data_IF_327039853097
#
_entry.id   IF_327039853097
#
_cell.length_a   1.000
_cell.length_b   1.000
_cell.length_c   1.000
_cell.angle_alpha   90.00
_cell.angle_beta   90.00
_cell.angle_gamma   90.00
#
_symmetry.space_group_name_H-M   'P 1'
#
loop_
_entity.id
_entity.type
_entity.pdbx_description
1 polymer ?
#
# COMPACT_ATOMS: atom_id res chain seq x y z
N UNK A 1 1.88 -19.77 -32.87
CA UNK A 1 1.37 -19.47 -31.63
C UNK A 1 1.33 -18.21 -31.15
N UNK A 2 0.19 -17.39 -31.20
CA UNK A 2 -0.14 -16.11 -31.31
C UNK A 2 -1.39 -16.66 -30.14
N UNK A 3 -0.96 -15.99 -28.73
CA UNK A 3 -1.41 -15.93 -27.57
C UNK A 3 -2.28 -14.39 -27.90
N UNK A 4 -3.59 -15.35 -27.45
CA UNK A 4 -5.36 -14.13 -27.92
C UNK A 4 -5.02 -13.09 -26.80
N UNK A 5 -5.60 -11.73 -27.18
CA UNK A 5 -5.82 -10.96 -26.60
C UNK A 5 -6.21 -10.63 -25.32
N UNK A 6 -7.01 -12.03 -24.89
CA UNK A 6 -7.91 -12.46 -23.63
C UNK A 6 -6.87 -12.59 -22.75
N UNK A 7 -5.62 -13.90 -22.78
CA UNK A 7 -4.97 -14.38 -22.21
C UNK A 7 -3.57 -13.01 -21.83
N UNK A 8 -3.66 -11.86 -22.23
CA UNK A 8 -2.49 -10.82 -21.99
C UNK A 8 -3.53 -9.92 -20.93
N UNK A 9 -4.58 -10.29 -20.92
CA UNK A 9 -5.16 -9.04 -19.73
C UNK A 9 -5.28 -9.88 -18.81
N UNK A 10 -4.94 -10.92 -18.40
CA UNK A 10 -5.33 -11.94 -17.38
C UNK A 10 -3.61 -11.91 -16.51
N UNK A 11 -2.78 -11.62 -17.25
CA UNK A 11 -1.24 -11.44 -16.38
C UNK A 11 -1.01 -10.02 -16.16
N UNK A 12 -1.78 -9.08 -16.96
CA UNK A 12 -1.40 -7.35 -16.25
C UNK A 12 -2.19 -7.63 -14.56
N UNK A 13 -3.12 -8.12 -14.32
CA UNK A 13 -3.90 -7.61 -12.87
C UNK A 13 -2.61 -8.26 -12.00
N UNK A 14 -2.23 -9.56 -12.31
CA UNK A 14 -1.59 -10.01 -11.59
C UNK A 14 0.12 -9.28 -11.17
N UNK A 15 0.36 -8.95 -12.16
CA UNK A 15 1.86 -7.68 -12.52
C UNK A 15 1.84 -6.73 -11.66
N UNK A 16 0.67 -6.08 -11.30
CA UNK A 16 0.48 -4.57 -10.80
C UNK A 16 1.25 -4.30 -9.64
N UNK A 17 1.09 -5.78 -8.87
CA UNK A 17 0.96 -5.93 -7.37
C UNK A 17 2.72 -6.00 -6.70
N UNK A 18 3.86 -6.33 -7.74
CA UNK A 18 4.70 -6.54 -7.30
C UNK A 18 5.52 -5.34 -8.21
N UNK A 19 5.53 -4.08 -8.52
CA UNK A 19 6.00 -2.97 -8.55
C UNK A 19 6.72 -2.81 -7.18
N UNK A 20 8.14 -2.34 -7.11
CA UNK A 20 8.63 -1.69 -6.09
C UNK A 20 7.69 -0.69 -5.57
N UNK A 21 7.06 -0.73 -4.37
CA UNK A 21 6.31 0.23 -3.85
C UNK A 21 6.92 1.67 -4.07
N UNK A 22 6.27 2.16 -5.19
CA UNK A 22 7.08 3.77 -5.82
C UNK A 22 6.13 4.28 -4.77
N UNK A 23 7.23 5.16 -3.97
CA UNK A 23 7.03 6.08 -2.59
C UNK A 23 6.37 6.96 -3.55
N UNK A 24 4.99 7.39 -3.43
CA UNK A 24 4.38 8.84 -3.59
C UNK A 24 4.78 9.51 -3.02
N UNK A 25 5.20 11.27 -3.68
CA UNK A 25 5.99 11.71 -3.02
C UNK A 25 4.87 13.04 -2.41
N UNK A 26 4.92 13.44 -1.30
CA UNK A 26 4.32 13.81 -0.43
C UNK A 26 3.71 15.32 -1.26
N UNK A 27 4.70 15.59 -2.10
CA UNK A 27 3.29 17.13 -2.52
C UNK A 27 2.72 16.57 -3.70
N UNK A 28 2.27 15.71 -4.25
CA UNK A 28 1.21 14.99 -5.22
C UNK A 28 -0.11 14.35 -4.08
N UNK A 29 0.86 14.11 -2.95
CA UNK A 29 -0.85 13.67 -2.19
C UNK A 29 -1.76 14.85 -1.70
N UNK A 30 -2.64 15.09 -1.71
CA UNK A 30 -3.63 16.12 -1.45
C UNK A 30 -4.46 15.44 -0.45
N UNK A 31 -5.13 14.17 -0.87
CA UNK A 31 -5.79 13.53 0.32
C UNK A 31 -5.61 12.25 0.68
N UNK A 32 -5.70 11.61 1.55
CA UNK A 32 -5.42 10.40 2.00
C UNK A 32 -6.24 9.20 1.11
N UNK A 33 -4.91 8.29 0.61
CA UNK A 33 -5.30 7.36 -0.49
C UNK A 33 -6.40 6.62 0.06
N UNK A 34 -6.80 6.28 1.01
CA UNK A 34 -7.76 5.32 1.81
C UNK A 34 -9.86 6.11 1.83
N UNK A 35 -9.48 6.89 2.26
CA UNK A 35 -10.70 8.01 2.88
C UNK A 35 -11.09 9.33 1.96
N UNK A 36 -9.91 9.72 1.28
CA UNK A 36 -10.44 10.72 0.42
C UNK A 36 -10.37 12.28 1.32
N UNK A 37 -9.96 11.81 2.21
CA UNK A 37 -10.18 13.32 3.41
C UNK A 37 -8.56 13.79 2.81
N UNK A 38 -9.01 15.70 2.62
CA UNK A 38 -7.83 15.84 2.10
C UNK A 38 -6.79 16.49 3.65
N UNK A 39 -5.30 16.55 3.10
CA UNK A 39 -4.54 16.49 4.44
C UNK A 39 -4.79 18.61 4.25
N UNK A 40 -4.17 17.96 6.02
CA UNK A 40 -3.97 19.64 6.64
C UNK A 40 -2.99 19.31 7.72
N UNK A 41 -2.87 20.66 8.11
CA UNK A 41 -1.81 20.70 9.59
C UNK A 41 -2.13 19.64 10.56
N UNK A 42 -3.36 20.00 10.75
CA UNK A 42 -3.72 18.92 12.02
C UNK A 42 -4.24 17.53 11.20
N UNK A 43 -4.08 17.42 9.95
CA UNK A 43 -3.98 15.66 9.20
C UNK A 43 -3.17 15.97 8.58
N UNK A 44 -1.93 15.25 8.92
CA UNK A 44 -0.38 14.78 8.56
C UNK A 44 -0.50 13.70 7.81
N UNK A 45 -0.05 13.36 6.59
CA UNK A 45 0.89 12.70 5.77
C UNK A 45 2.02 11.42 6.61
N UNK A 46 1.03 10.14 6.17
CA UNK A 46 1.83 9.07 6.54
C UNK A 46 2.43 8.02 5.48
N UNK A 47 2.78 7.51 5.17
CA UNK A 47 3.43 6.61 3.89
C UNK A 47 3.29 5.51 4.73
N UNK A 48 2.37 4.62 4.11
CA UNK A 48 2.56 2.83 4.60
C UNK A 48 4.11 2.12 3.85
N UNK A 49 4.57 1.79 4.83
CA UNK A 49 5.91 0.96 4.24
C UNK A 49 6.02 0.12 3.70
N UNK A 50 4.55 -0.90 3.08
CA UNK A 50 3.98 -1.90 2.51
C UNK A 50 3.85 -1.41 0.82
N UNK A 51 3.10 -0.42 0.68
CA UNK A 51 2.24 -0.07 -0.22
C UNK A 51 3.23 0.82 -1.12
N UNK A 52 4.26 1.99 -0.26
CA UNK A 52 4.36 3.03 -0.58
C UNK A 52 3.43 4.19 -0.79
N UNK A 53 2.06 4.08 -0.57
CA UNK A 53 0.75 5.17 -0.69
C UNK A 53 0.76 6.20 0.66
N UNK A 54 0.12 6.86 0.28
CA UNK A 54 0.06 8.36 1.98
C UNK A 54 -0.86 8.14 2.04
N UNK A 55 -1.19 7.70 3.50
CA UNK A 55 -2.37 7.86 3.94
C UNK A 55 -2.65 9.12 5.60
N UNK A 56 -3.46 9.02 6.29
CA UNK A 56 -3.92 10.03 7.31
C UNK A 56 -3.74 8.48 8.44
N UNK A 57 -3.32 9.84 9.49
CA UNK A 57 -2.91 8.97 10.71
C UNK A 57 -4.18 7.64 11.14
N UNK A 58 -5.59 7.99 10.82
CA UNK A 58 -6.45 7.32 11.09
C UNK A 58 -6.77 6.00 10.34
N UNK A 59 -6.31 6.11 9.14
CA UNK A 59 -6.38 4.59 7.86
C UNK A 59 -5.00 4.42 7.83
N UNK A 60 -3.57 4.47 8.96
CA UNK A 60 -2.28 4.21 8.73
C UNK A 60 -1.77 3.92 10.62
N UNK A 61 -2.96 3.23 11.31
CA UNK A 61 -2.51 3.18 12.65
C UNK A 61 -2.24 1.96 13.14
N UNK A 62 -1.36 1.24 11.63
CA UNK A 62 -1.23 0.20 12.59
C UNK A 62 0.24 -0.40 12.42
N UNK A 63 0.90 -1.36 12.78
CA UNK A 63 2.53 -1.39 12.59
C UNK A 63 2.61 -3.10 12.67
N UNK A 64 3.47 -3.61 11.27
CA UNK A 64 3.45 -4.71 10.75
C UNK A 64 4.98 -5.05 10.85
N UNK A 65 5.45 -5.98 11.71
CA UNK A 65 6.85 -6.69 10.76
C UNK A 65 7.14 -6.75 9.21
N UNK A 66 8.04 -6.00 9.10
CA UNK A 66 8.34 -6.00 7.24
C UNK A 66 9.76 -6.92 6.78
N UNK A 67 10.08 -8.09 6.05
CA UNK A 67 11.51 -8.12 5.93
C UNK A 67 12.79 -7.17 5.57
N UNK A 68 12.06 -6.03 5.39
CA UNK A 68 12.63 -4.48 4.33
C UNK A 68 13.30 -3.79 6.09
N UNK A 69 12.68 -4.12 7.38
CA UNK A 69 12.85 -3.23 8.45
C UNK A 69 12.83 -3.92 10.14
N UNK A 70 13.96 -3.84 10.67
CA UNK A 70 14.23 -4.83 11.74
C UNK A 70 13.27 -4.55 12.89
N UNK A 71 12.46 -3.52 12.82
CA UNK A 71 10.95 -3.42 13.39
C UNK A 71 9.96 -3.32 12.95
N UNK A 72 8.64 -3.21 13.69
CA UNK A 72 7.46 -2.80 13.23
C UNK A 72 7.34 -1.58 12.88
N UNK A 73 6.65 -1.26 11.14
CA UNK A 73 6.85 -0.10 10.74
C UNK A 73 4.83 0.57 10.63
N UNK A 74 4.99 1.13 10.53
CA UNK A 74 3.81 1.66 9.97
C UNK A 74 2.83 0.67 8.54
N UNK A 75 1.97 1.07 8.56
CA UNK A 75 1.40 -0.08 7.36
C UNK A 75 -0.48 0.89 7.33
N UNK A 76 -1.35 1.25 5.76
CA UNK A 76 -2.51 1.18 5.69
C UNK A 76 -3.04 0.38 6.17
N UNK A 77 -4.35 0.31 6.82
CA UNK A 77 -5.37 -0.48 7.55
C UNK A 77 -5.69 -2.22 5.97
N UNK A 78 -5.17 -1.77 4.66
CA UNK A 78 -5.38 -3.04 3.89
C UNK A 78 -4.30 -3.63 3.75
N UNK A 79 -3.24 -3.00 3.67
CA UNK A 79 -1.65 -3.63 4.03
C UNK A 79 -1.71 -4.58 5.48
N UNK A 80 -2.71 -3.95 6.46
CA UNK A 80 -2.24 -4.24 7.74
C UNK A 80 -3.09 -5.54 7.46
N UNK A 81 -4.37 -5.79 6.94
CA UNK A 81 -5.46 -6.89 7.28
C UNK A 81 -4.48 -8.04 5.99
N UNK A 82 -4.24 -7.44 4.96
CA UNK A 82 -3.72 -8.61 3.96
C UNK A 82 -2.46 -9.25 4.64
N UNK A 83 -1.76 -8.71 5.55
CA UNK A 83 -0.35 -9.36 6.07
C UNK A 83 -0.59 -10.02 7.32
N UNK A 84 -1.93 -9.82 8.08
CA UNK A 84 -2.21 -10.65 9.14
C UNK A 84 -3.24 -11.63 8.56
N UNK A 85 -3.40 -12.00 7.11
CA UNK A 85 -3.72 -13.53 6.31
C UNK A 85 -2.73 -13.99 5.97
N UNK A 86 -1.65 -13.00 5.58
CA UNK A 86 -0.31 -14.42 5.07
C UNK A 86 0.04 -14.76 5.94
N UNK A 87 0.28 -14.31 7.59
CA UNK A 87 1.21 -14.68 8.54
C UNK A 87 0.59 -15.91 9.38
N UNK A 88 -0.88 -15.88 9.11
CA UNK A 88 -1.60 -16.83 9.59
C UNK A 88 -1.84 -18.01 8.99
N UNK A 89 -1.73 -17.97 7.20
CA UNK A 89 -1.34 -18.92 6.92
C UNK A 89 0.29 -19.97 6.95
N UNK A 90 0.91 -19.05 7.57
CA UNK A 90 2.23 -20.15 7.86
C UNK A 90 2.17 -20.68 9.35
#
# INVERSE_FOLDING_TARGET
MFISKLEVDGLKENTGRLKEAVWTSDRDAVECHQCSKQFSVARRRHHCRSCGEIFCGNCSNNEMPLPSNKKPVRVCDSCHAYLLERYSAT
#
